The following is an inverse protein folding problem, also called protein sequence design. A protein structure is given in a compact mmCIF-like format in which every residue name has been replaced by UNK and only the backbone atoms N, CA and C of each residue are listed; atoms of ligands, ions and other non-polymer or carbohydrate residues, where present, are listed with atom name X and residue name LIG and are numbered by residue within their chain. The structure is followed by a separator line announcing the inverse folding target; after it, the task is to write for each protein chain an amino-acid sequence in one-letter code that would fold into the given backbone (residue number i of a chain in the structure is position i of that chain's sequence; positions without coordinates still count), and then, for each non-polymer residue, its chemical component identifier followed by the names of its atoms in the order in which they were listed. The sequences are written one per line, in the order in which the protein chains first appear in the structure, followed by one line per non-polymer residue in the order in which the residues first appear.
data_IF_730462565531
#
_entry.id   IF_730462565531
#
_cell.length_a   1.000
_cell.length_b   1.000
_cell.length_c   1.000
_cell.angle_alpha   90.00
_cell.angle_beta   90.00
_cell.angle_gamma   90.00
#
_symmetry.space_group_name_H-M   'P 1'
#
loop_
_entity.id
_entity.type
_entity.pdbx_description
1 polymer ?
#
# COMPACT_ATOMS: atom_id res chain seq x y z
N UNK A 1 12.02 -4.40 2.27
CA UNK A 1 13.23 -4.73 3.19
C UNK A 1 13.75 -5.40 2.50
N UNK A 2 15.52 -5.05 3.21
CA UNK A 2 16.49 -6.42 2.81
C UNK A 2 16.23 -7.29 3.06
N UNK A 3 16.45 -8.16 2.27
CA UNK A 3 15.87 -9.75 2.82
C UNK A 3 17.48 -10.07 4.29
N UNK A 4 16.94 -11.04 5.20
CA UNK A 4 18.10 -10.96 5.94
C UNK A 4 18.51 -12.36 5.23
N UNK A 5 19.94 -12.55 5.65
CA UNK A 5 21.01 -13.65 5.44
C UNK A 5 19.96 -14.76 5.59
N UNK A 6 19.64 -15.27 6.37
CA UNK A 6 19.24 -15.99 7.40
C UNK A 6 17.75 -16.71 6.37
N UNK A 7 17.16 -15.87 5.85
CA UNK A 7 16.27 -16.03 5.03
C UNK A 7 16.05 -16.45 3.66
N UNK A 8 17.48 -15.66 2.89
CA UNK A 8 17.72 -16.19 1.39
C UNK A 8 17.33 -17.41 0.86
N UNK A 9 17.52 -18.66 1.62
CA UNK A 9 16.99 -19.76 0.97
C UNK A 9 15.60 -20.37 0.73
N UNK A 10 14.37 -19.11 1.28
CA UNK A 10 13.42 -19.45 1.45
C UNK A 10 12.92 -18.40 -0.40
N UNK A 11 13.76 -17.73 -0.60
CA UNK A 11 13.24 -17.05 -2.00
C UNK A 11 14.29 -17.80 -3.11
N UNK A 12 13.41 -18.16 -4.23
CA UNK A 12 14.11 -18.98 -5.53
C UNK A 12 15.37 -17.76 -6.03
N UNK A 13 16.51 -18.72 -6.68
CA UNK A 13 17.98 -17.91 -6.88
C UNK A 13 17.75 -16.58 -7.82
N UNK A 14 16.61 -16.80 -8.73
CA UNK A 14 16.74 -15.33 -9.35
C UNK A 14 15.57 -14.70 -8.92
N UNK A 15 15.38 -14.31 -7.65
CA UNK A 15 14.31 -13.43 -6.89
C UNK A 15 15.32 -12.21 -7.47
N UNK A 16 16.48 -11.28 -7.98
CA UNK A 16 16.94 -10.14 -7.96
C UNK A 16 16.01 -9.93 -9.23
N UNK A 17 15.88 -10.60 -10.29
CA UNK A 17 15.05 -10.50 -11.40
C UNK A 17 13.80 -10.64 -11.52
N UNK A 18 13.32 -11.52 -10.48
CA UNK A 18 11.38 -11.45 -10.20
C UNK A 18 11.19 -9.90 -9.29
N UNK A 19 12.26 -9.83 -8.64
CA UNK A 19 11.77 -8.34 -7.84
C UNK A 19 12.22 -7.04 -9.12
N UNK A 20 13.38 -7.53 -9.72
CA UNK A 20 13.38 -6.09 -11.02
C UNK A 20 12.31 -5.66 -11.63
N UNK A 21 11.45 -7.07 -12.43
CA UNK A 21 10.94 -7.17 -13.04
C UNK A 21 9.20 -6.32 -12.45
N UNK A 22 9.18 -7.02 -11.23
CA UNK A 22 7.93 -6.52 -10.88
C UNK A 22 7.38 -4.89 -10.61
N UNK A 23 8.65 -4.28 -10.47
CA UNK A 23 9.43 -2.94 -10.27
C UNK A 23 9.08 -2.32 -10.86
N UNK A 24 9.68 -2.81 -12.38
CA UNK A 24 9.62 -2.02 -13.96
C UNK A 24 8.15 -2.05 -14.14
N UNK A 25 7.49 -3.20 -14.44
CA UNK A 25 6.01 -3.27 -14.67
C UNK A 25 5.33 -2.29 -13.82
N UNK A 26 5.49 -1.63 -11.99
CA UNK A 26 5.11 -0.91 -11.70
C UNK A 26 5.79 0.36 -12.37
N UNK A 27 6.42 0.95 -13.28
CA UNK A 27 7.01 1.88 -13.77
C UNK A 27 8.06 2.55 -12.47
N UNK A 28 8.41 1.96 -11.86
CA UNK A 28 9.38 2.36 -10.63
C UNK A 28 8.30 3.15 -9.50
N UNK A 29 7.16 2.92 -9.50
CA UNK A 29 6.56 3.60 -8.43
C UNK A 29 5.66 3.09 -7.76
N UNK A 30 5.39 3.35 -6.51
CA UNK A 30 4.66 2.50 -5.25
C UNK A 30 3.38 2.04 -5.96
N UNK A 31 3.12 0.36 -5.91
CA UNK A 31 1.77 -0.19 -6.43
C UNK A 31 0.56 -0.66 -5.58
N UNK A 32 1.04 0.19 -4.45
CA UNK A 32 0.26 -0.01 -2.94
C UNK A 32 -1.31 0.91 -3.11
N UNK A 33 -2.39 0.68 -3.49
CA UNK A 33 -3.84 0.85 -3.21
C UNK A 33 -4.29 1.30 -2.16
N UNK A 34 -3.95 0.68 -1.09
CA UNK A 34 -4.84 0.60 0.25
C UNK A 34 -4.11 -0.80 1.18
N UNK A 35 -3.35 -1.74 0.33
CA UNK A 35 -2.81 -3.09 1.19
C UNK A 35 -1.69 -2.14 2.49
N UNK A 36 -1.59 -1.33 2.27
CA UNK A 36 -0.68 -0.63 3.52
C UNK A 36 -1.13 -0.52 4.74
N UNK A 37 -2.53 -0.41 4.40
CA UNK A 37 -3.28 0.09 5.93
C UNK A 37 -3.03 1.25 6.94
N UNK A 38 -2.16 2.22 5.96
CA UNK A 38 -1.99 3.66 6.84
C UNK A 38 -3.02 4.46 6.64
N UNK A 39 -3.89 4.84 5.47
CA UNK A 39 -4.71 5.46 5.60
C UNK A 39 -4.45 6.89 5.16
N UNK A 40 -3.12 7.23 4.26
CA UNK A 40 -2.29 8.53 3.95
C UNK A 40 -2.44 9.13 2.64
N UNK A 41 -3.07 7.70 1.33
CA UNK A 41 -3.14 8.56 0.42
C UNK A 41 -4.56 7.30 0.16
N UNK A 42 -5.35 8.54 -0.77
CA UNK A 42 -6.48 8.07 -1.81
C UNK A 42 -5.91 7.71 -2.97
N UNK A 43 -6.23 6.24 -3.27
CA UNK A 43 -6.09 5.48 -4.30
C UNK A 43 -4.75 4.96 -3.98
N UNK A 44 -3.82 5.20 -5.18
CA UNK A 44 -2.73 4.51 -5.33
C UNK A 44 -1.30 5.15 -4.61
N UNK A 45 -0.27 5.35 -3.93
CA UNK A 45 1.04 5.55 -3.03
C UNK A 45 1.28 6.31 -4.50
N UNK A 46 1.83 8.02 -4.22
CA UNK A 46 2.51 8.97 -5.12
C UNK A 46 3.85 8.48 -5.10
N UNK A 47 4.36 8.05 -3.88
CA UNK A 47 5.76 7.91 -3.77
C UNK A 47 6.49 6.85 -5.14
N UNK A 48 7.15 7.79 -6.10
CA UNK A 48 8.01 7.03 -6.98
C UNK A 48 9.80 7.09 -6.51
N UNK A 49 10.68 5.77 -6.61
CA UNK A 49 11.83 5.17 -6.57
C UNK A 49 12.68 6.47 -6.64
N UNK A 50 13.35 6.43 -5.73
CA UNK A 50 14.91 8.13 -5.53
C UNK A 50 13.75 9.39 -5.87
N UNK A 51 13.01 9.27 -5.42
CA UNK A 51 12.04 10.95 -5.18
C UNK A 51 11.99 10.80 -3.63
N UNK A 52 12.01 12.27 -3.22
CA UNK A 52 11.28 12.64 -1.74
C UNK A 52 10.27 12.15 -1.18
N UNK A 53 10.05 11.16 -0.30
CA UNK A 53 8.67 10.35 -0.07
C UNK A 53 7.94 11.46 0.35
N UNK A 54 6.51 11.87 -0.08
CA UNK A 54 5.12 12.91 0.14
C UNK A 54 4.90 12.93 1.98
N UNK A 55 5.11 11.75 3.11
CA UNK A 55 5.14 11.73 3.94
C UNK A 55 6.13 12.91 4.84
N UNK A 56 7.35 12.30 4.41
CA UNK A 56 8.26 12.81 5.43
C UNK A 56 9.69 13.37 5.10
N UNK A 57 9.39 13.44 3.30
CA UNK A 57 10.91 13.95 2.66
C UNK A 57 11.67 12.91 2.32
N UNK A 58 11.73 12.05 3.23
CA UNK A 58 13.13 10.94 2.73
C UNK A 58 13.08 10.63 1.72
N UNK A 59 14.10 10.19 1.11
CA UNK A 59 14.70 8.93 0.11
C UNK A 59 13.79 8.23 -0.14
N UNK A 60 12.87 7.40 -1.32
CA UNK A 60 12.19 6.62 -1.37
C UNK A 60 12.99 5.37 -2.10
N UNK A 61 12.86 4.41 -1.76
CA UNK A 61 13.38 2.88 -2.14
C UNK A 61 12.35 1.92 -2.31
N UNK A 62 12.16 1.37 -3.18
CA UNK A 62 11.43 0.73 -3.85
C UNK A 62 11.41 -0.92 -3.34
N UNK A 63 10.77 -1.77 -2.64
CA UNK A 63 10.91 -3.04 -2.68
C UNK A 63 9.64 -4.16 -2.91
N UNK A 64 9.70 -4.87 -3.29
CA UNK A 64 8.83 -5.95 -3.52
C UNK A 64 8.15 -6.61 -2.22
N UNK A 65 6.90 -6.76 -1.75
CA UNK A 65 6.40 -7.18 -0.97
C UNK A 65 5.34 -8.65 -1.34
N UNK A 66 4.96 -9.36 -0.36
CA UNK A 66 4.43 -10.39 -0.62
C UNK A 66 3.23 -10.19 0.26
N UNK A 67 1.94 -10.43 -0.49
CA UNK A 67 0.53 -10.07 -0.11
C UNK A 67 0.41 -10.78 1.50
N UNK A 68 0.22 -11.94 1.36
CA UNK A 68 0.12 -13.07 2.05
C UNK A 68 2.04 -13.35 3.30
N UNK A 69 2.55 -12.22 2.95
CA UNK A 69 3.76 -12.40 3.96
C UNK A 69 5.17 -13.85 3.36
N UNK A 70 4.63 -14.66 2.63
CA UNK A 70 5.14 -16.20 2.52
C UNK A 70 5.97 -16.09 1.37
N UNK A 71 7.49 -15.77 1.78
CA UNK A 71 8.82 -15.42 0.78
C UNK A 71 8.91 -16.60 -0.58
N UNK A 72 8.25 -18.04 -0.20
CA UNK A 72 8.44 -18.97 -1.36
C UNK A 72 6.95 -18.18 -2.42
N UNK A 73 5.83 -17.65 -2.21
CA UNK A 73 5.28 -17.75 -3.10
C UNK A 73 5.08 -16.46 -3.86
N UNK A 74 5.93 -16.41 -5.10
CA UNK A 74 6.67 -15.72 -6.03
C UNK A 74 5.77 -15.09 -7.04
N UNK A 75 4.27 -16.06 -6.80
CA UNK A 75 3.24 -15.83 -8.10
C UNK A 75 3.18 -14.02 -8.30
N UNK A 76 3.05 -13.59 -9.62
CA UNK A 76 2.77 -11.90 -9.61
C UNK A 76 1.68 -11.48 -9.17
N UNK A 77 0.45 -12.27 -8.73
CA UNK A 77 -0.58 -11.74 -7.89
C UNK A 77 -0.18 -11.39 -6.58
N UNK A 78 0.68 -12.10 -6.14
CA UNK A 78 1.23 -11.97 -4.76
C UNK A 78 2.42 -10.82 -4.45
N UNK A 79 2.79 -10.68 -5.35
CA UNK A 79 4.22 -9.45 -5.97
C UNK A 79 3.28 -7.74 -6.31
N UNK A 80 3.98 -7.41 -4.93
CA UNK A 80 3.78 -5.65 -5.52
C UNK A 80 4.25 -5.08 -4.91
N UNK A 81 4.78 -4.11 -5.66
CA UNK A 81 6.25 -3.12 -5.73
C UNK A 81 5.73 -1.95 -4.84
N UNK A 82 6.05 -1.64 -3.09
CA UNK A 82 5.98 -0.97 -2.96
C UNK A 82 7.04 -0.18 -1.91
N UNK A 83 6.76 1.20 -1.68
CA UNK A 83 7.80 2.38 -0.81
C UNK A 83 8.02 1.92 0.53
N UNK A 84 9.39 1.79 1.20
CA UNK A 84 9.89 1.81 1.95
C UNK A 84 8.50 1.72 3.74
N UNK A 85 7.62 3.04 3.27
CA UNK A 85 6.65 3.35 4.06
C UNK A 85 5.70 2.59 4.19
N UNK A 86 5.04 2.37 2.83
CA UNK A 86 3.97 1.01 2.68
C UNK A 86 4.23 -0.27 3.29
N UNK A 87 5.76 -0.67 2.78
CA UNK A 87 6.14 -2.06 2.92
C UNK A 87 5.66 -1.97 4.76
N UNK A 88 6.91 -1.14 4.96
CA UNK A 88 6.53 -1.35 6.92
C UNK A 88 5.17 -1.35 7.38
N UNK A 89 4.36 -0.76 7.09
CA UNK A 89 3.08 -0.45 7.49
C UNK A 89 2.09 -1.97 7.18
N UNK A 90 2.61 -2.31 5.91
CA UNK A 90 1.89 -3.66 5.31
C UNK A 90 2.55 -4.59 6.79
N UNK A 91 3.93 -4.88 7.17
CA UNK A 91 4.38 -6.09 7.85
C UNK A 91 4.15 -5.55 9.22
N UNK A 92 3.36 -4.46 9.45
CA UNK A 92 3.43 -4.25 11.02
C UNK A 92 2.68 -5.38 12.33
N UNK A 93 1.93 -6.13 11.42
CA UNK A 93 1.50 -7.26 12.42
C UNK A 93 2.36 -8.36 12.46
N UNK A 94 3.13 -8.89 11.13
CA UNK A 94 4.18 -9.53 11.39
C UNK A 94 5.44 -9.37 12.47
N UNK A 95 6.17 -8.32 12.16
CA UNK A 95 6.97 -7.50 12.99
C UNK A 95 6.85 -6.86 14.64
N UNK A 96 5.76 -6.65 14.66
CA UNK A 96 4.70 -7.30 16.12
C UNK A 96 5.12 -8.48 16.78
N UNK A 97 4.60 -9.50 15.93
CA UNK A 97 4.59 -10.79 16.60
C UNK A 97 6.09 -11.23 16.35
N UNK A 98 6.80 -11.12 15.64
CA UNK A 98 8.34 -11.39 15.13
C UNK A 98 9.05 -11.12 16.54
N UNK A 99 8.78 -10.03 16.77
CA UNK A 99 9.36 -8.90 17.95
C UNK A 99 9.15 -9.35 19.28
N UNK A 100 7.89 -10.19 19.22
CA UNK A 100 7.16 -10.42 20.67
C UNK A 100 7.58 -11.84 21.07
N UNK A 101 8.23 -12.79 19.95
CA UNK A 101 8.82 -14.24 19.69
C UNK A 101 10.21 -14.19 20.52
N UNK A 102 10.67 -13.22 19.43
CA UNK A 102 12.26 -12.91 19.41
C UNK A 102 12.49 -12.26 21.08
N UNK A 103 11.89 -11.74 21.97
CA UNK A 103 11.90 -11.23 23.10
C UNK A 103 11.53 -12.55 24.03
N UNK A 104 10.66 -13.04 23.97
CA UNK A 104 10.59 -14.60 24.53
C UNK A 104 11.10 -15.52 24.89
N UNK A 105 12.09 -15.52 23.46
CA UNK A 105 12.89 -16.87 23.09
C UNK A 105 14.09 -15.86 24.19
N UNK A 106 14.49 -14.66 23.88
CA UNK A 106 15.29 -14.21 25.04
C UNK A 106 15.27 -14.31 26.35
N UNK A 107 13.97 -14.01 26.61
CA UNK A 107 13.52 -14.18 28.46
C UNK A 107 13.69 -15.44 28.91
N UNK A 108 13.41 -16.50 27.83
CA UNK A 108 12.92 -17.52 28.37
C UNK A 108 14.88 -18.06 28.31
N UNK A 109 15.59 -17.83 27.63
CA UNK A 109 17.27 -18.25 27.40
C UNK A 109 17.72 -17.87 28.58
N UNK A 110 17.49 -16.28 29.17
CA UNK A 110 17.76 -15.85 30.54
C UNK A 110 16.67 -16.38 32.07
N UNK A 111 16.56 -17.33 31.69
CA UNK A 111 15.44 -18.18 32.89
C UNK A 111 14.21 -16.89 33.48
N UNK A 112 13.83 -16.54 32.47
CA UNK A 112 13.01 -14.86 32.78
C UNK A 112 11.50 -15.43 32.33
N UNK A 113 11.01 -16.22 31.95
CA UNK A 113 9.76 -16.90 31.37
C UNK A 113 9.83 -18.42 31.79
N UNK A 114 8.31 -19.22 32.11
CA UNK A 114 8.02 -20.36 32.15
C UNK A 114 6.87 -20.76 31.87
N UNK A 115 6.74 -21.64 30.92
CA UNK A 115 5.85 -22.66 30.50
C UNK A 115 4.62 -21.66 28.81
N UNK A 116 4.52 -22.47 27.62
CA UNK A 116 3.79 -21.86 27.15
C UNK A 116 3.51 -20.78 26.19
N UNK A 117 3.70 -19.74 26.51
CA UNK A 117 3.70 -18.06 26.40
C UNK A 117 4.11 -17.77 25.27
N UNK A 118 5.25 -19.10 24.24
CA UNK A 118 5.56 -18.53 22.47
C UNK A 118 4.11 -18.29 22.06
N UNK A 119 3.52 -19.71 21.79
CA UNK A 119 2.20 -20.41 21.13
C UNK A 119 1.38 -19.17 21.01
N UNK A 120 0.61 -18.30 21.48
CA UNK A 120 -0.02 -17.48 21.63
C UNK A 120 -0.07 -16.26 21.18
N UNK A 121 1.74 -15.91 21.06
CA UNK A 121 2.19 -14.79 20.15
C UNK A 121 1.97 -15.28 18.61
N UNK A 122 2.36 -16.35 18.18
CA UNK A 122 2.02 -16.50 16.91
C UNK A 122 1.08 -16.17 15.43
N UNK A 123 0.06 -15.21 15.98
CA UNK A 123 -0.69 -15.17 15.21
C UNK A 123 -0.84 -13.29 14.67
N UNK A 124 -0.40 -13.07 13.59
CA UNK A 124 0.08 -11.90 13.05
C UNK A 124 -1.51 -11.08 13.27
N UNK A 125 -1.64 -9.80 13.50
CA UNK A 125 -3.06 -8.76 13.36
C UNK A 125 -2.53 -8.36 12.46
N UNK A 126 -3.17 -9.02 11.30
CA UNK A 126 -3.18 -7.71 9.62
C UNK A 126 -3.49 -6.42 10.10
N UNK A 127 -2.86 -5.77 9.29
CA UNK A 127 -2.99 -3.96 9.11
C UNK A 127 -4.78 -3.81 8.91
N UNK A 128 -5.78 -3.89 10.06
CA UNK A 128 -7.28 -3.64 9.29
C UNK A 128 -6.76 -2.56 8.09
N UNK A 129 -7.23 -2.91 6.78
CA UNK A 129 -7.41 -2.63 5.58
C UNK A 129 -8.97 -1.85 5.40
N UNK A 130 -8.73 -0.44 5.77
CA UNK A 130 -9.90 0.44 5.74
C UNK A 130 -10.52 -0.35 4.12
N UNK A 131 -11.64 0.15 4.49
CA UNK A 131 -12.10 -0.28 3.57
C UNK A 131 -12.46 0.50 1.97
N UNK A 132 -12.25 -0.19 0.81
CA UNK A 132 -11.43 0.77 -0.24
C UNK A 132 -13.08 1.62 -0.53
N UNK A 133 -13.16 2.99 -0.63
CA UNK A 133 -14.33 3.99 -1.16
C UNK A 133 -14.62 3.30 -2.48
N UNK A 134 -15.72 2.30 -2.44
CA UNK A 134 -16.36 2.09 -3.38
C UNK A 134 -16.56 3.30 -4.51
N UNK A 135 -16.11 3.56 -5.54
CA UNK A 135 -16.37 4.88 -6.69
C UNK A 135 -17.68 4.45 -6.73
N UNK A 136 -18.77 4.94 -6.10
CA UNK A 136 -20.48 4.85 -6.22
C UNK A 136 -20.62 5.02 -7.97
N UNK A 137 -21.11 5.15 -8.26
CA UNK A 137 -21.03 5.17 -10.38
C UNK A 137 -21.50 6.90 -10.15
N UNK A 138 -20.69 7.55 -10.19
CA UNK A 138 -20.98 9.21 -10.84
C UNK A 138 -21.36 8.95 -11.85
N UNK A 139 -23.05 9.07 -11.98
CA UNK A 139 -23.56 8.91 -13.05
C UNK A 139 -23.86 10.39 -13.08
N UNK A 140 -23.14 10.64 -14.54
CA UNK A 140 -23.31 12.25 -14.77
C UNK A 140 -24.36 12.75 -14.70
N UNK A 141 -25.63 13.31 -14.16
CA UNK A 141 -26.11 14.13 -14.47
C UNK A 141 -25.41 15.53 -15.22
N UNK A 142 -25.33 15.67 -16.43
CA UNK A 142 -25.01 16.68 -17.12
C UNK A 142 -26.16 16.25 -17.84
N UNK A 143 -27.09 17.77 -17.91
CA UNK A 143 -28.46 17.70 -18.46
C UNK A 143 -28.81 18.94 -18.09
N UNK A 144 -28.05 20.37 -18.11
CA UNK A 144 -28.06 21.32 -18.05
C UNK A 144 -28.51 22.53 -19.09
N UNK A 145 -28.99 21.56 -20.10
CA UNK A 145 -29.35 22.14 -21.19
C UNK A 145 -31.01 21.72 -21.88
N UNK A 146 -31.97 22.24 -20.59
CA UNK A 146 -33.49 22.12 -20.88
C UNK A 146 -34.66 22.73 -19.90
N UNK A 147 -33.94 24.08 -19.39
CA UNK A 147 -34.69 25.30 -19.01
C UNK A 147 -35.33 25.84 -19.76
N UNK A 148 -35.79 26.08 -20.54
CA UNK A 148 -35.92 27.15 -21.92
C UNK A 148 -36.93 27.66 -21.71
N UNK A 149 -37.34 28.84 -22.15
CA UNK A 149 -38.51 29.69 -22.00
C UNK A 149 -39.19 29.89 -20.54
N UNK A 150 -39.23 31.33 -20.19
CA UNK A 150 -40.26 32.86 -20.14
C UNK A 150 -39.99 33.79 -19.30
N UNK A 151 -38.79 34.38 -19.67
CA UNK A 151 -38.15 35.72 -19.30
C UNK A 151 -38.17 36.89 -20.66
N UNK A 152 -38.80 37.84 -20.69
CA UNK A 152 -39.00 38.28 -21.94
C UNK A 152 -38.17 39.33 -21.69
N UNK A 153 -37.02 39.26 -22.66
CA UNK A 153 -35.90 40.21 -23.11
C UNK A 153 -36.57 41.26 -24.01
N UNK A 154 -36.92 42.11 -24.20
CA UNK A 154 -37.12 43.37 -24.77
C UNK A 154 -36.25 43.76 -26.03
N UNK A 155 -36.01 43.36 -27.30
CA UNK A 155 -35.19 44.00 -28.17
C UNK A 155 -34.93 45.49 -28.34
N UNK A 156 -33.77 46.20 -28.25
CA UNK A 156 -33.90 47.36 -28.04
C UNK A 156 -34.02 48.01 -29.85
N UNK A 157 -35.06 48.52 -29.92
CA UNK A 157 -34.82 49.48 -31.58
C UNK A 157 -33.69 50.18 -32.20
N UNK A 158 -33.05 49.76 -32.80
CA UNK A 158 -31.94 50.48 -33.30
C UNK A 158 -33.02 51.74 -34.40
N UNK A 159 -32.68 53.12 -33.80
CA UNK A 159 -33.34 54.30 -34.59
C UNK A 159 -31.72 54.28 -35.64
N UNK A 160 -31.92 54.53 -36.68
CA UNK A 160 -30.91 55.37 -37.46
C UNK A 160 -31.20 57.32 -37.64
N UNK A 161 -30.18 57.75 -37.49
CA UNK A 161 -30.21 58.88 -38.06
C UNK A 161 -28.38 59.16 -38.55
#
# INVERSE_FOLDING_TARGET
MPIRPENRERYPANWPEISRSAKEAAGWRCACTGQCGRGTHAGRCPNAHGQPAYSTGSLVVLTTAHLNHQPEDCRESNLVPMCQGCHLHHDRGHHQVTAALTRAVALKAAGQLEFDAVAALAVPTEPQRLPQAVAEPVTALCDVAQLSLDIGIPTPHTSAL
#
